data_IF_721274872403
#
_entry.id   IF_721274872403
#
_cell.length_a   1.000
_cell.length_b   1.000
_cell.length_c   1.000
_cell.angle_alpha   90.00
_cell.angle_beta   90.00
_cell.angle_gamma   90.00
#
_symmetry.space_group_name_H-M   'P 1'
#
loop_
_entity.id
_entity.type
_entity.pdbx_description
1 polymer ?
#
# COMPACT_ATOMS: atom_id res chain seq x y z
N UNK A 1 -6.57 4.26 14.93
CA UNK A 1 -5.42 4.79 14.36
C UNK A 1 -6.29 5.97 13.25
N UNK A 2 -5.51 7.07 12.28
CA UNK A 2 -5.98 7.75 11.46
C UNK A 2 -5.09 8.19 10.74
N UNK A 3 -5.66 8.62 9.14
CA UNK A 3 -4.38 9.19 8.29
C UNK A 3 -4.01 10.29 8.97
N UNK A 4 -2.90 10.73 8.68
CA UNK A 4 -2.28 11.78 9.29
C UNK A 4 -2.64 12.75 7.71
N UNK A 5 -2.65 14.05 8.89
CA UNK A 5 -3.02 15.25 8.07
C UNK A 5 -1.73 15.66 6.63
N UNK A 6 -2.42 16.45 5.86
CA UNK A 6 -1.38 16.74 4.47
C UNK A 6 -0.52 15.72 3.92
N UNK A 7 -1.41 14.26 3.96
CA UNK A 7 -1.35 13.32 2.71
C UNK A 7 -2.88 13.35 2.02
N UNK A 8 -2.61 13.31 0.51
CA UNK A 8 -3.88 13.40 0.01
C UNK A 8 -3.45 12.37 -1.38
N UNK A 9 -4.65 11.75 -1.71
CA UNK A 9 -4.58 11.10 -3.09
C UNK A 9 -5.09 11.71 -3.93
N UNK A 10 -4.29 11.28 -5.10
CA UNK A 10 -4.14 12.24 -5.98
C UNK A 10 -4.05 11.16 -7.89
N UNK A 11 -4.97 11.26 -8.61
CA UNK A 11 -4.58 10.85 -10.16
C UNK A 11 -4.12 11.25 -10.62
N UNK A 12 -2.94 10.63 -11.41
CA UNK A 12 -1.75 11.78 -11.70
C UNK A 12 -1.45 10.37 -13.21
N UNK A 13 -2.16 11.26 -14.77
CA UNK A 13 -1.90 10.16 -15.76
C UNK A 13 -2.55 8.89 -15.77
N UNK A 14 -3.57 8.43 -14.68
CA UNK A 14 -4.48 7.29 -14.66
C UNK A 14 -3.79 6.41 -13.60
N UNK A 15 -2.46 6.86 -12.67
CA UNK A 15 -2.22 6.09 -12.17
C UNK A 15 -2.38 7.34 -10.37
N UNK A 16 -2.78 6.31 -9.46
CA UNK A 16 -3.68 7.14 -8.41
C UNK A 16 -2.60 7.15 -7.18
N UNK A 17 -2.09 7.83 -6.68
CA UNK A 17 -0.63 8.47 -6.00
C UNK A 17 -1.06 9.09 -4.62
N UNK A 18 -0.46 8.81 -3.28
CA UNK A 18 -0.89 9.71 -2.17
C UNK A 18 1.01 10.49 -2.31
N UNK A 19 0.36 11.85 -2.29
CA UNK A 19 0.69 12.91 -2.07
C UNK A 19 1.03 14.25 -1.15
N UNK A 20 2.02 14.07 -0.23
CA UNK A 20 2.32 14.88 0.96
C UNK A 20 2.11 16.24 0.23
N UNK A 21 1.48 17.04 0.96
CA UNK A 21 0.83 18.62 0.73
C UNK A 21 1.09 19.40 1.96
N UNK A 22 1.82 20.58 2.69
CA UNK A 22 1.11 21.54 3.15
C UNK A 22 2.33 22.40 3.60
N UNK A 23 1.96 23.41 4.34
CA UNK A 23 2.83 24.43 4.13
C UNK A 23 4.26 24.42 4.64
N UNK A 24 4.49 22.76 5.61
CA UNK A 24 5.46 22.64 5.89
C UNK A 24 6.32 21.68 5.04
N UNK A 25 5.46 20.75 3.94
CA UNK A 25 5.63 19.47 3.55
C UNK A 25 5.53 20.35 1.68
N UNK A 26 6.69 20.53 1.36
CA UNK A 26 6.36 21.14 0.25
C UNK A 26 7.81 19.64 -0.60
N UNK A 27 7.97 19.06 0.02
CA UNK A 27 8.52 18.09 -0.40
C UNK A 27 8.07 16.80 -1.22
N UNK A 28 7.36 17.06 -2.58
CA UNK A 28 7.19 15.75 -3.47
C UNK A 28 7.96 14.57 -3.70
N UNK A 29 9.28 14.57 -2.92
CA UNK A 29 9.78 13.54 -2.54
C UNK A 29 8.89 11.82 -2.56
N UNK A 30 7.78 12.24 -1.37
CA UNK A 30 7.33 10.87 -1.22
C UNK A 30 6.28 11.09 -1.78
N UNK A 31 6.26 10.84 -2.83
CA UNK A 31 5.28 9.75 -3.68
C UNK A 31 4.95 8.53 -3.52
N UNK A 32 3.90 7.94 -3.46
CA UNK A 32 3.04 6.64 -2.60
C UNK A 32 2.39 6.19 -3.89
N UNK A 33 3.02 5.55 -4.79
CA UNK A 33 2.03 4.57 -6.01
C UNK A 33 0.83 3.77 -4.99
N UNK A 34 -0.46 3.90 -5.76
CA UNK A 34 -1.39 2.75 -5.01
C UNK A 34 -2.17 2.13 -5.99
N UNK A 35 -2.91 0.85 -5.58
CA UNK A 35 -3.02 -0.40 -6.45
C UNK A 35 -4.58 -0.28 -6.00
N UNK A 36 -5.59 -0.20 -6.97
CA UNK A 36 -6.86 -0.72 -6.85
C UNK A 36 -7.75 -0.79 -5.10
N UNK A 37 -7.19 -1.81 -4.31
CA UNK A 37 -7.35 -2.18 -3.23
C UNK A 37 -6.92 -1.17 -2.22
N UNK A 38 -5.77 -0.74 -2.49
CA UNK A 38 -5.04 0.59 -1.45
C UNK A 38 -6.07 1.30 -1.52
N UNK A 39 -6.02 2.00 -2.69
CA UNK A 39 -6.94 3.12 -2.76
C UNK A 39 -8.36 3.08 -1.72
N UNK A 40 -8.98 2.31 -2.57
CA UNK A 40 -10.53 1.66 -1.41
C UNK A 40 -10.35 1.92 -0.23
N UNK A 41 -9.31 1.13 0.75
CA UNK A 41 -9.29 1.03 1.82
C UNK A 41 -8.71 2.76 2.40
N UNK A 42 -8.09 3.52 1.60
CA UNK A 42 -7.27 4.80 1.87
C UNK A 42 -8.48 5.87 1.78
N UNK A 43 -9.47 5.74 1.15
CA UNK A 43 -10.69 6.24 0.90
C UNK A 43 -11.89 5.82 2.16
N UNK A 44 -12.04 4.87 2.36
CA UNK A 44 -12.15 4.08 3.63
C UNK A 44 -12.17 4.96 5.04
N UNK A 45 -10.84 4.92 5.12
CA UNK A 45 -9.84 5.34 6.18
C UNK A 45 -10.04 6.77 6.40
N UNK A 46 -9.97 7.85 5.20
CA UNK A 46 -10.24 9.10 5.55
C UNK A 46 -11.55 9.48 5.55
N UNK A 47 -12.51 8.48 5.64
CA UNK A 47 -13.95 8.43 5.76
C UNK A 47 -14.44 8.69 7.05
N UNK A 48 -13.82 7.69 7.51
CA UNK A 48 -14.11 7.02 8.67
C UNK A 48 -13.31 7.99 9.71
N UNK A 49 -12.13 8.93 10.19
CA UNK A 49 -11.84 9.64 10.43
C UNK A 49 -10.62 8.87 11.12
N UNK A 50 -11.03 7.91 12.56
CA UNK A 50 -10.44 6.94 12.95
C UNK A 50 -11.12 5.89 12.83
N UNK A 51 -9.86 4.76 12.64
CA UNK A 51 -10.69 3.41 12.23
C UNK A 51 -9.51 2.12 12.68
N UNK A 52 -9.74 0.94 12.77
CA UNK A 52 -9.33 0.00 13.05
C UNK A 52 -8.78 -0.99 11.96
N UNK A 53 -8.12 -1.49 12.08
CA UNK A 53 -7.85 -2.80 11.09
C UNK A 53 -9.18 -3.77 11.03
N UNK A 54 -9.83 -3.83 11.80
CA UNK A 54 -11.41 -4.97 11.09
C UNK A 54 -12.40 -4.02 10.68
N UNK A 55 -12.23 -2.63 10.84
CA UNK A 55 -12.69 -1.76 9.92
C UNK A 55 -12.48 -1.64 8.50
N UNK A 56 -11.27 -2.02 7.87
CA UNK A 56 -10.62 -2.18 6.88
C UNK A 56 -10.57 -3.38 6.18
N UNK A 57 -11.06 -4.45 6.76
CA UNK A 57 -11.20 -5.79 6.75
C UNK A 57 -12.64 -6.07 6.02
N UNK A 58 -13.70 -5.53 7.03
CA UNK A 58 -14.86 -5.53 6.44
C UNK A 58 -15.04 -5.12 5.74
N UNK A 59 -14.47 -3.59 5.19
CA UNK A 59 -14.75 -3.05 3.80
C UNK A 59 -14.01 -4.01 3.13
N UNK A 60 -12.93 -4.16 2.88
CA UNK A 60 -12.68 -5.32 2.04
C UNK A 60 -13.40 -6.20 2.07
N UNK A 61 -13.62 -7.20 2.51
CA UNK A 61 -14.85 -8.71 2.30
C UNK A 61 -16.05 -8.11 1.67
N UNK A 62 -16.77 -6.68 1.79
CA UNK A 62 -17.96 -5.84 1.18
C UNK A 62 -17.69 -6.07 -0.31
N UNK A 63 -16.48 -5.83 -0.63
CA UNK A 63 -15.76 -5.23 -1.83
C UNK A 63 -15.39 -6.34 -2.92
N UNK A 64 -14.93 -7.25 -2.33
CA UNK A 64 -14.44 -8.19 -3.03
C UNK A 64 -15.04 -9.76 -2.11
N UNK A 65 -14.71 -10.63 -2.67
CA UNK A 65 -15.14 -12.28 -2.40
C UNK A 65 -14.07 -12.59 -1.85
N UNK A 66 -13.53 -12.56 -0.61
CA UNK A 66 -12.28 -12.97 0.00
C UNK A 66 -12.82 -13.34 1.30
N UNK A 67 -11.84 -14.38 1.74
CA UNK A 67 -11.88 -14.47 3.52
C UNK A 67 -11.42 -13.84 4.24
N UNK A 68 -12.05 -13.66 5.36
CA UNK A 68 -11.92 -12.54 6.65
C UNK A 68 -10.70 -12.80 6.94
N UNK A 69 -9.87 -13.98 7.02
CA UNK A 69 -8.28 -14.31 7.28
C UNK A 69 -7.59 -14.03 6.54
N UNK A 70 -7.46 -14.20 5.06
CA UNK A 70 -6.52 -13.64 3.89
C UNK A 70 -7.32 -12.09 4.09
N UNK A 71 -7.93 -11.51 4.29
CA UNK A 71 -7.61 -10.20 4.06
C UNK A 71 -8.10 -9.15 5.29
N UNK A 72 -7.74 -10.09 6.54
CA UNK A 72 -6.96 -9.32 7.67
C UNK A 72 -5.63 -10.01 8.00
N UNK A 73 -4.90 -11.10 7.10
CA UNK A 73 -3.40 -10.52 6.51
C UNK A 73 -2.96 -9.50 5.82
N UNK A 74 -3.59 -9.29 4.80
CA UNK A 74 -3.42 -8.25 3.68
C UNK A 74 -3.98 -6.72 4.41
N UNK A 75 -4.64 -6.73 5.02
CA UNK A 75 -4.93 -5.46 5.74
C UNK A 75 -3.80 -5.12 6.99
N UNK A 76 -3.52 -5.84 7.52
CA UNK A 76 -2.49 -5.70 8.45
C UNK A 76 -1.21 -5.67 7.76
N UNK A 77 -0.51 -6.12 7.05
CA UNK A 77 0.56 -5.77 6.14
C UNK A 77 0.86 -4.80 5.34
N UNK A 78 -0.88 -4.04 4.97
CA UNK A 78 -1.21 -2.74 4.12
C UNK A 78 -0.79 -1.59 5.44
N UNK A 79 -1.71 -1.71 6.97
CA UNK A 79 -1.07 -0.47 7.43
C UNK A 79 -0.26 -0.49 8.12
N UNK A 80 0.75 -1.80 8.25
CA UNK A 80 2.39 -1.75 9.06
C UNK A 80 2.82 -0.26 7.60
N UNK A 81 2.84 -1.22 6.78
CA UNK A 81 3.39 -0.62 5.42
C UNK A 81 3.16 1.40 5.56
N UNK A 82 1.72 1.55 5.61
CA UNK A 82 1.29 2.99 6.14
C UNK A 82 1.90 3.68 7.41
N UNK A 83 2.06 2.77 8.63
CA UNK A 83 2.95 2.98 9.66
C UNK A 83 3.95 3.39 9.57
N UNK A 84 5.45 2.77 8.57
CA UNK A 84 6.46 2.49 8.54
C UNK A 84 6.65 3.64 7.56
N UNK A 85 5.74 4.57 6.69
CA UNK A 85 5.91 5.21 5.87
C UNK A 85 5.29 6.66 6.70
N UNK A 86 5.03 6.48 7.72
CA UNK A 86 4.58 7.97 8.22
C UNK A 86 3.15 8.53 8.05
N UNK A 87 2.31 7.55 7.05
CA UNK A 87 1.05 8.18 6.45
C UNK A 87 -0.33 8.44 7.32
N UNK A 88 0.08 7.32 8.67
CA UNK A 88 -0.66 7.18 9.10
C UNK A 88 -0.60 7.67 10.60
N UNK A 89 -1.17 7.84 11.83
CA UNK A 89 -0.49 8.36 12.94
C UNK A 89 -1.69 7.36 13.97
N UNK A 90 -1.68 6.69 15.23
CA UNK A 90 -2.15 6.21 16.56
C UNK A 90 -1.33 5.03 17.00
N UNK A 91 -1.31 4.79 18.68
CA UNK A 91 -0.76 3.94 18.95
C UNK A 91 -1.18 2.53 19.08
N UNK A 92 -1.93 2.30 17.77
CA UNK A 92 -2.49 0.79 17.73
C UNK A 92 -2.20 0.02 16.60
N UNK A 93 -1.37 0.86 15.76
CA UNK A 93 -0.59 0.37 14.62
C UNK A 93 0.15 -0.86 14.72
N UNK A 94 -0.24 -1.88 13.84
CA UNK A 94 0.78 -3.14 14.16
C UNK A 94 2.27 -3.45 13.57
N UNK A 95 2.63 -3.89 14.77
CA UNK A 95 4.40 -4.25 14.45
C UNK A 95 4.09 -5.23 13.88
N UNK A 96 4.73 -5.29 12.63
CA UNK A 96 4.93 -6.93 12.22
C UNK A 96 6.23 -7.03 12.25
N UNK A 97 6.61 -8.03 12.88
CA UNK A 97 8.15 -8.77 12.41
C UNK A 97 8.14 -9.73 10.95
N UNK A 98 8.58 -8.55 9.84
CA UNK A 98 8.76 -9.64 8.74
C UNK A 98 10.09 -10.11 8.52
N UNK A 99 9.83 -11.55 9.15
CA UNK A 99 11.03 -12.33 8.31
C UNK A 99 11.18 -12.18 6.79
N UNK A 100 11.45 -11.56 6.54
CA UNK A 100 12.22 -11.03 4.75
C UNK A 100 12.76 -12.39 4.57
N UNK A 101 11.97 -12.79 3.44
CA UNK A 101 12.44 -13.74 2.39
C UNK A 101 12.58 -12.66 1.45
N UNK A 102 14.17 -11.81 1.82
CA UNK A 102 14.62 -11.06 0.37
C UNK A 102 14.85 -12.14 -0.98
N UNK A 103 14.03 -11.41 -1.63
CA UNK A 103 14.32 -12.10 -2.98
C UNK A 103 13.92 -10.43 -3.99
N UNK A 104 14.67 -9.72 -3.98
CA UNK A 104 14.70 -8.92 -4.72
C UNK A 104 13.63 -7.89 -6.11
N UNK A 105 14.00 -6.45 -5.90
CA UNK A 105 13.86 -5.57 -6.56
C UNK A 105 14.69 -4.08 -6.05
N UNK A 106 15.06 -4.28 -6.22
CA UNK A 106 15.89 -2.66 -6.52
C UNK A 106 15.92 -2.57 -8.23
N UNK A 107 15.24 -1.29 -8.48
CA UNK A 107 15.17 -1.00 -9.74
C UNK A 107 15.37 0.20 -9.62
N UNK A 108 17.09 0.18 -10.29
CA UNK A 108 17.87 1.09 -10.14
C UNK A 108 17.75 1.09 -11.95
N UNK A 109 18.24 2.49 -12.20
CA UNK A 109 18.48 2.61 -13.85
C UNK A 109 19.32 2.08 -14.13
N UNK A 110 18.64 1.40 -15.63
CA UNK A 110 19.52 1.10 -17.05
C UNK A 110 20.32 0.32 -17.54
N UNK A 111 20.25 -1.09 -18.15
CA UNK A 111 20.76 -1.50 -19.31
C UNK A 111 20.77 -3.27 -19.28
N UNK A 112 20.15 -3.49 -20.45
CA UNK A 112 20.37 -4.65 -21.59
C UNK A 112 20.86 -6.10 -20.95
N UNK A 113 19.95 -7.05 -21.76
CA UNK A 113 20.47 -8.18 -22.74
C UNK A 113 19.79 -9.03 -21.75
N UNK A 114 19.05 -10.29 -22.82
CA UNK A 114 18.84 -11.75 -23.04
C UNK A 114 18.29 -12.81 -22.71
N UNK A 115 17.33 -13.33 -22.85
CA UNK A 115 16.90 -15.40 -23.36
C UNK A 115 17.05 -16.08 -22.00
N UNK A 116 15.39 -16.75 -22.27
CA UNK A 116 15.13 -17.57 -21.81
C UNK A 116 14.89 -18.43 -20.97
N UNK A 117 13.55 -19.06 -20.73
CA UNK A 117 12.46 -19.67 -20.44
C UNK A 117 12.73 -21.08 -19.72
N UNK A 118 11.66 -21.69 -19.51
CA UNK A 118 10.68 -21.85 -18.12
C UNK A 118 11.04 -22.89 -17.15
N UNK A 119 9.97 -22.80 -15.89
CA UNK A 119 8.74 -22.79 -15.09
C UNK A 119 8.40 -22.43 -14.00
N UNK A 120 7.31 -22.58 -13.41
CA UNK A 120 6.18 -21.87 -11.96
C UNK A 120 6.92 -21.22 -11.19
N UNK A 121 5.64 -20.03 -10.73
CA UNK A 121 5.26 -19.47 -10.38
C UNK A 121 4.19 -18.60 -11.01
N UNK A 122 3.02 -18.70 -10.43
CA UNK A 122 1.73 -17.55 -10.76
C UNK A 122 1.74 -16.44 -10.75
N UNK A 123 2.67 -15.99 -9.51
CA UNK A 123 2.60 -14.78 -9.53
C UNK A 123 4.18 -13.87 -10.73
N UNK A 124 4.46 -13.82 -11.19
CA UNK A 124 5.18 -13.20 -12.55
C UNK A 124 4.20 -12.07 -13.28
N UNK A 125 3.16 -11.98 -13.37
CA UNK A 125 2.31 -12.23 -14.44
C UNK A 125 1.53 -10.45 -13.77
N UNK A 126 1.74 -9.73 -12.69
CA UNK A 126 0.98 -8.66 -12.51
C UNK A 126 2.23 -7.71 -11.81
N UNK A 127 3.47 -7.89 -11.95
CA UNK A 127 4.18 -6.79 -11.40
C UNK A 127 5.21 -6.13 -12.66
N UNK A 128 4.52 -5.47 -13.82
CA UNK A 128 5.75 -5.49 -15.79
C UNK A 128 5.75 -3.88 -15.51
N UNK A 129 6.48 -3.50 -14.72
CA UNK A 129 7.45 -2.21 -14.85
C UNK A 129 8.51 -2.72 -14.99
#
# INVERSE_FOLDING_TARGET
MKVKSGFNLRNVCGEDLIVAEGEENIDFSNIISMNKSSVILWKEAQRLGTFTIEDLVKHLCSIYDIDEDTAKADVKELVYHWGEMGIIEGDDIPVVTIKRKTEDKKDNLSKEKEKQSPKKGFFRRLFKL
#
